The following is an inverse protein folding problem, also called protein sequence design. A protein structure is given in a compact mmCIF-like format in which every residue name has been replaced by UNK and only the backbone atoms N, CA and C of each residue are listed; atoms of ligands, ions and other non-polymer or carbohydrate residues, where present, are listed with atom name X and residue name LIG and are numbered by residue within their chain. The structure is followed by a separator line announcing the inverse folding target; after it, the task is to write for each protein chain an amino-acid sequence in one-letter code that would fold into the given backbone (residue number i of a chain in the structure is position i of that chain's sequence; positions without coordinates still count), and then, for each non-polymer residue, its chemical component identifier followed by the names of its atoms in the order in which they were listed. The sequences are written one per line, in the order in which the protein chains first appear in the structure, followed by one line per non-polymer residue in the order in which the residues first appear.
data_IF_798048993576
#
_entry.id   IF_798048993576
#
_cell.length_a   1.000
_cell.length_b   1.000
_cell.length_c   1.000
_cell.angle_alpha   90.00
_cell.angle_beta   90.00
_cell.angle_gamma   90.00
#
_symmetry.space_group_name_H-M   'P 1'
#
loop_
_entity.id
_entity.type
_entity.pdbx_description
1 polymer ?
#
# COMPACT_ATOMS: atom_id res chain seq x y z
N UNK A 1 17.58 42.40 -24.86
CA UNK A 1 18.52 41.14 -25.24
C UNK A 1 19.17 41.20 -24.48
N UNK A 2 19.89 41.58 -23.83
CA UNK A 2 20.64 41.16 -22.50
C UNK A 2 20.41 40.86 -21.15
N UNK A 3 19.23 41.61 -20.99
CA UNK A 3 18.57 40.98 -19.54
C UNK A 3 17.89 40.35 -19.63
N UNK A 4 16.75 39.81 -20.95
CA UNK A 4 15.94 38.76 -21.00
C UNK A 4 16.68 37.04 -20.83
N UNK A 5 18.22 37.30 -21.42
CA UNK A 5 18.84 36.23 -20.99
C UNK A 5 19.10 35.83 -19.95
N UNK A 6 19.38 36.77 -19.09
CA UNK A 6 19.63 36.57 -17.88
C UNK A 6 18.69 36.32 -16.71
N UNK A 7 16.99 36.47 -17.28
CA UNK A 7 15.98 36.44 -17.16
C UNK A 7 15.57 34.78 -16.86
N UNK A 8 16.09 34.39 -18.17
CA UNK A 8 15.69 32.75 -18.99
C UNK A 8 16.36 31.71 -18.05
N UNK A 9 17.95 32.49 -17.88
CA UNK A 9 18.72 31.79 -17.22
C UNK A 9 18.75 31.18 -15.58
N UNK A 10 18.09 32.59 -15.28
CA UNK A 10 17.69 32.58 -13.21
C UNK A 10 16.28 31.21 -13.52
N UNK A 11 15.15 31.34 -14.00
CA UNK A 11 14.23 30.45 -14.05
C UNK A 11 14.53 29.32 -14.45
N UNK A 12 15.39 29.08 -15.32
CA UNK A 12 15.94 27.58 -15.80
C UNK A 12 16.77 26.34 -14.32
N UNK A 13 17.56 27.49 -13.83
CA UNK A 13 18.17 27.20 -12.12
C UNK A 13 17.40 26.81 -11.55
N UNK A 14 16.04 27.37 -11.42
CA UNK A 14 15.30 27.14 -10.45
C UNK A 14 14.29 25.90 -10.43
N UNK A 15 14.66 25.40 -11.96
CA UNK A 15 13.06 24.23 -12.02
C UNK A 15 13.73 22.98 -12.38
N UNK A 16 15.07 22.96 -11.17
CA UNK A 16 16.00 21.31 -11.10
C UNK A 16 15.55 20.84 -9.69
N UNK A 17 15.03 20.85 -8.83
CA UNK A 17 14.25 20.32 -7.74
C UNK A 17 12.96 19.93 -7.54
N UNK A 18 12.24 19.16 -7.92
CA UNK A 18 10.89 18.73 -7.49
C UNK A 18 11.61 17.19 -6.20
N UNK A 19 11.83 18.00 -5.03
CA UNK A 19 11.47 17.79 -3.83
C UNK A 19 10.22 17.04 -3.39
N UNK A 20 10.09 15.79 -4.49
CA UNK A 20 8.74 14.56 -4.06
C UNK A 20 9.48 14.22 -2.53
N UNK A 21 9.03 14.66 -1.58
CA UNK A 21 9.17 13.58 -0.65
C UNK A 21 8.38 12.72 -0.37
N UNK A 22 8.91 11.47 -0.73
CA UNK A 22 8.30 10.10 -1.38
C UNK A 22 8.73 9.68 0.08
N UNK A 23 6.61 9.31 0.64
CA UNK A 23 6.75 8.92 1.91
C UNK A 23 6.29 7.09 1.56
N UNK A 24 6.81 6.25 2.26
CA UNK A 24 6.61 4.98 1.71
C UNK A 24 6.24 4.05 3.28
N UNK A 25 4.90 3.41 3.25
CA UNK A 25 4.52 3.09 4.58
C UNK A 25 4.58 1.37 4.43
N UNK A 26 5.18 0.97 5.77
CA UNK A 26 4.95 -0.02 5.86
C UNK A 26 3.41 -0.54 6.71
N UNK A 27 2.75 -1.58 5.83
CA UNK A 27 1.34 -1.84 6.37
C UNK A 27 0.72 -2.97 6.77
N UNK A 28 0.05 -3.08 7.76
CA UNK A 28 -0.20 -4.80 7.38
C UNK A 28 -1.48 -5.04 8.55
N UNK A 29 -2.11 -6.46 8.43
CA UNK A 29 -3.18 -6.59 9.33
C UNK A 29 -2.75 -8.13 9.42
N UNK A 30 -2.95 -8.30 10.78
CA UNK A 30 -3.05 -10.25 11.18
C UNK A 30 -4.37 -10.45 11.44
N UNK A 31 -4.72 -11.13 11.09
CA UNK A 31 -6.29 -12.19 11.65
C UNK A 31 -5.89 -13.34 12.03
N UNK A 32 -6.51 -13.31 12.89
CA UNK A 32 -5.96 -15.13 13.54
C UNK A 32 -7.11 -14.76 14.66
N UNK A 33 -7.82 -16.26 14.83
CA UNK A 33 -8.81 -16.71 15.87
C UNK A 33 -8.91 -17.92 16.34
N UNK A 34 -9.66 -18.70 17.27
CA UNK A 34 -10.18 -19.86 17.51
C UNK A 34 -11.76 -20.22 16.76
N UNK A 35 -11.64 -21.39 16.11
CA UNK A 35 -12.97 -21.39 14.56
C UNK A 35 -13.24 -22.60 15.31
N UNK A 36 -14.59 -23.07 15.10
CA UNK A 36 -15.30 -24.37 14.98
C UNK A 36 -15.74 -24.75 13.49
N UNK A 37 -15.49 -25.57 12.99
CA UNK A 37 -16.02 -25.76 11.76
C UNK A 37 -16.44 -27.37 12.12
N UNK A 38 -17.53 -27.44 11.15
CA UNK A 38 -18.03 -28.90 10.86
C UNK A 38 -18.40 -29.50 9.51
N UNK A 39 -17.34 -30.23 9.29
CA UNK A 39 -17.35 -30.93 7.57
C UNK A 39 -18.97 -31.91 7.57
N UNK A 40 -19.48 -31.83 6.62
CA UNK A 40 -20.27 -33.74 5.90
C UNK A 40 -19.75 -33.12 4.47
N UNK A 41 -18.97 -35.01 3.92
CA UNK A 41 -19.06 -35.10 3.05
C UNK A 41 -20.02 -36.48 2.47
N UNK A 42 -19.73 -36.88 1.34
CA UNK A 42 -20.44 -37.75 0.55
C UNK A 42 -20.31 -39.48 1.42
N UNK A 43 -21.07 -40.76 1.66
CA UNK A 43 -21.25 -41.45 2.11
C UNK A 43 -21.34 -41.14 3.70
N UNK A 44 -22.04 -40.58 4.17
CA UNK A 44 -22.24 -40.12 5.30
C UNK A 44 -20.60 -39.27 6.25
N UNK A 45 -19.85 -39.57 5.68
CA UNK A 45 -18.42 -38.59 6.21
C UNK A 45 -19.23 -37.62 7.04
N UNK A 46 -18.72 -37.61 8.71
CA UNK A 46 -19.20 -36.55 9.45
C UNK A 46 -17.38 -36.08 10.31
N UNK A 47 -17.10 -34.81 10.10
CA UNK A 47 -15.96 -34.28 11.17
C UNK A 47 -16.52 -32.95 11.93
N UNK A 48 -15.57 -32.45 12.72
CA UNK A 48 -15.66 -31.36 13.69
C UNK A 48 -14.55 -31.07 14.05
N UNK A 49 -13.95 -29.77 13.83
CA UNK A 49 -12.71 -29.39 14.21
C UNK A 49 -12.73 -27.87 15.46
N UNK A 50 -12.33 -27.89 16.37
CA UNK A 50 -11.88 -26.46 17.31
C UNK A 50 -10.27 -26.54 16.80
N UNK A 51 -9.75 -25.33 16.26
CA UNK A 51 -8.82 -24.83 16.50
C UNK A 51 -7.97 -23.58 15.93
N UNK A 52 -7.24 -23.28 16.08
CA UNK A 52 -6.59 -21.72 15.51
C UNK A 52 -6.67 -21.49 13.73
N UNK A 53 -7.11 -20.51 13.32
CA UNK A 53 -7.89 -20.31 11.98
C UNK A 53 -7.36 -18.55 11.72
N UNK A 54 -7.15 -18.35 10.47
CA UNK A 54 -6.78 -17.33 10.02
C UNK A 54 -7.80 -16.66 9.14
N UNK A 55 -7.72 -15.21 9.02
CA UNK A 55 -8.45 -14.73 8.08
C UNK A 55 -9.82 -14.93 8.23
N UNK A 56 -10.29 -14.73 9.14
CA UNK A 56 -11.90 -15.00 9.55
C UNK A 56 -13.10 -13.90 9.42
N UNK A 57 -12.33 -12.63 9.69
CA UNK A 57 -13.02 -11.74 9.38
C UNK A 57 -12.29 -11.04 7.97
N UNK A 58 -11.08 -10.77 7.43
CA UNK A 58 -10.02 -10.51 6.60
C UNK A 58 -8.39 -10.82 6.56
N UNK A 59 -8.34 -11.82 5.11
CA UNK A 59 -6.88 -12.00 4.85
C UNK A 59 -5.67 -11.61 5.96
N UNK A 60 -5.10 -12.10 6.30
CA UNK A 60 -3.99 -11.46 6.70
C UNK A 60 -2.74 -11.20 5.90
N UNK A 61 -2.19 -9.99 5.63
CA UNK A 61 -1.68 -9.41 4.82
C UNK A 61 -0.27 -8.58 5.67
N UNK A 62 0.60 -7.85 4.68
CA UNK A 62 1.53 -6.95 4.99
C UNK A 62 2.12 -5.99 3.31
N UNK A 63 2.40 -5.05 3.24
CA UNK A 63 2.73 -4.52 2.29
C UNK A 63 3.46 -3.11 2.61
N UNK A 64 3.84 -2.50 1.25
CA UNK A 64 4.82 -1.57 1.60
C UNK A 64 3.29 -0.15 0.33
N UNK A 65 3.29 0.88 1.26
CA UNK A 65 2.00 1.53 0.17
C UNK A 65 3.16 3.02 -0.20
N UNK A 66 3.74 3.33 -1.44
CA UNK A 66 4.32 4.66 -1.56
C UNK A 66 3.47 5.47 -2.02
N UNK A 67 3.69 6.87 -1.61
CA UNK A 67 2.90 8.10 -2.40
C UNK A 67 4.53 8.73 -3.14
N UNK A 68 4.61 9.57 -4.20
CA UNK A 68 5.30 10.44 -4.73
C UNK A 68 4.17 11.64 -5.44
N UNK A 69 4.81 12.69 -4.65
CA UNK A 69 3.74 14.19 -5.07
C UNK A 69 4.64 14.47 -6.53
N UNK A 70 4.35 14.54 -7.67
CA UNK A 70 5.17 15.07 -9.36
C UNK A 70 4.86 16.21 -9.66
N UNK A 71 4.09 17.12 -8.88
CA UNK A 71 3.96 18.24 -9.04
C UNK A 71 2.79 19.08 -9.37
N UNK A 72 2.36 20.17 -9.49
CA UNK A 72 1.27 20.65 -9.99
C UNK A 72 -0.07 20.01 -10.01
N UNK A 73 -0.40 19.40 -8.57
CA UNK A 73 -1.48 18.65 -7.76
C UNK A 73 -1.17 16.86 -8.62
N UNK A 74 -0.28 16.68 -9.01
CA UNK A 74 -0.33 15.13 -9.63
C UNK A 74 0.44 14.38 -8.48
N UNK A 75 -0.25 13.24 -8.40
CA UNK A 75 0.75 11.83 -7.49
C UNK A 75 0.66 10.86 -8.20
N UNK A 76 1.56 10.25 -7.98
CA UNK A 76 1.42 8.13 -8.11
C UNK A 76 2.06 7.48 -7.04
#
# INVERSE_FOLDING_TARGET
MKKTLFVTALFAALSGVAHAETSVTLYGLIDTGIGFQRIKGNDGYKESKVGMSNGLSSGSRWGLRGAEDLGDGLSA
#
